data_IF_472170352119
#
_entry.id   IF_472170352119
#
_cell.length_a   1.000
_cell.length_b   1.000
_cell.length_c   1.000
_cell.angle_alpha   90.00
_cell.angle_beta   90.00
_cell.angle_gamma   90.00
#
_symmetry.space_group_name_H-M   'P 1'
#
loop_
_entity.id
_entity.type
_entity.pdbx_description
1 polymer ?
#
# COMPACT_ATOMS: atom_id res chain seq x y z
N UNK A 1 6.50 -5.98 -15.84
CA UNK A 1 6.17 -4.71 -14.49
C UNK A 1 5.30 -5.51 -13.46
N UNK A 2 4.53 -6.02 -13.33
CA UNK A 2 3.88 -7.12 -11.99
C UNK A 2 5.60 -7.58 -11.79
N UNK A 3 5.65 -9.03 -11.88
CA UNK A 3 6.72 -9.92 -11.93
C UNK A 3 7.94 -9.17 -10.83
N UNK A 4 8.43 -8.20 -11.46
CA UNK A 4 9.33 -7.12 -11.36
C UNK A 4 8.97 -6.44 -10.01
N UNK A 5 7.88 -5.85 -9.73
CA UNK A 5 7.48 -5.28 -8.51
C UNK A 5 7.23 -6.17 -7.20
N UNK A 6 7.01 -7.60 -7.46
CA UNK A 6 7.40 -8.46 -6.39
C UNK A 6 8.60 -8.40 -5.98
N UNK A 7 9.51 -8.76 -6.62
CA UNK A 7 10.76 -8.66 -6.20
C UNK A 7 11.00 -7.26 -4.89
N UNK A 8 10.04 -6.79 -4.50
CA UNK A 8 10.46 -5.44 -3.57
C UNK A 8 9.28 -5.71 -2.59
N UNK A 9 8.36 -6.50 -2.49
CA UNK A 9 7.36 -7.21 -1.80
C UNK A 9 8.47 -7.80 -0.45
N UNK A 10 8.73 -7.53 0.69
CA UNK A 10 8.84 -7.84 1.80
C UNK A 10 7.97 -9.38 2.27
N UNK A 11 8.70 -9.85 3.23
CA UNK A 11 8.19 -11.48 4.20
C UNK A 11 6.39 -10.82 4.56
N UNK A 12 6.89 -9.38 4.99
CA UNK A 12 5.04 -9.28 5.80
C UNK A 12 4.64 -8.50 5.02
N UNK A 13 4.51 -8.50 3.56
CA UNK A 13 3.82 -8.04 2.20
C UNK A 13 4.14 -7.12 2.34
N UNK A 14 4.59 -5.83 2.91
CA UNK A 14 5.10 -4.23 2.47
C UNK A 14 5.79 -4.15 1.64
N UNK A 15 5.89 -2.87 1.19
CA UNK A 15 6.85 -2.46 0.48
C UNK A 15 7.70 -1.36 0.42
N UNK A 16 8.99 -1.59 -0.05
CA UNK A 16 9.91 -0.09 0.43
C UNK A 16 10.30 0.07 -1.18
N UNK A 17 11.11 0.91 -1.09
CA UNK A 17 11.82 1.50 -2.61
C UNK A 17 13.66 0.36 -2.79
N UNK A 18 13.78 -0.62 -1.80
CA UNK A 18 14.92 -1.51 -1.77
C UNK A 18 14.32 -2.13 -0.69
N UNK A 19 14.49 -3.79 -0.34
CA UNK A 19 14.26 -4.59 0.37
C UNK A 19 15.20 -4.42 1.69
N UNK A 20 16.06 -3.16 2.03
CA UNK A 20 16.99 -3.32 3.00
C UNK A 20 16.55 -2.19 3.60
N UNK A 21 16.01 -1.08 2.98
CA UNK A 21 14.91 -0.25 3.82
C UNK A 21 13.55 -0.31 4.31
N UNK A 22 13.57 0.57 5.17
CA UNK A 22 12.10 0.79 6.06
C UNK A 22 10.96 0.49 4.65
N UNK A 23 10.02 0.07 5.17
CA UNK A 23 8.90 0.06 4.34
C UNK A 23 7.59 1.25 4.55
N UNK A 24 7.39 1.75 3.33
CA UNK A 24 6.83 2.82 3.03
C UNK A 24 4.97 2.06 3.23
N UNK A 25 4.39 3.37 3.74
CA UNK A 25 2.97 3.34 4.04
C UNK A 25 2.43 3.58 2.52
N UNK A 26 2.80 4.53 2.20
CA UNK A 26 2.41 5.34 0.30
C UNK A 26 2.70 4.34 -0.23
N UNK A 27 3.95 3.81 -0.82
CA UNK A 27 4.36 2.55 -1.50
C UNK A 27 3.46 1.48 -1.35
N UNK A 28 3.14 0.85 -0.26
CA UNK A 28 2.70 -0.17 -0.35
C UNK A 28 0.90 -0.09 -0.74
N UNK A 29 0.54 1.01 -0.22
CA UNK A 29 -1.32 1.34 -0.81
C UNK A 29 -0.98 1.36 -1.86
N UNK A 30 0.16 2.37 -2.57
CA UNK A 30 0.17 2.38 -3.99
C UNK A 30 0.08 1.28 -5.05
N UNK A 31 1.11 0.44 -4.33
CA UNK A 31 1.38 -0.88 -5.09
C UNK A 31 -0.40 -1.59 -4.82
N UNK A 32 -0.41 -2.11 -3.76
CA UNK A 32 -1.64 -2.55 -3.53
C UNK A 32 -3.08 -2.31 -4.24
N UNK A 33 -3.22 -1.24 -4.31
CA UNK A 33 -4.07 -0.40 -5.42
C UNK A 33 -4.02 -0.47 -7.17
N UNK A 34 -3.18 -0.48 -7.39
CA UNK A 34 -2.75 -0.71 -8.73
C UNK A 34 -3.05 -1.96 -9.01
N UNK A 35 -1.89 -3.18 -8.08
CA UNK A 35 -2.84 -4.52 -8.12
C UNK A 35 -4.11 -5.26 -8.18
N UNK A 36 -4.84 -4.49 -7.29
CA UNK A 36 -6.21 -4.73 -7.11
C UNK A 36 -6.78 -4.12 -9.01
N UNK A 37 -6.76 -2.96 -8.92
CA UNK A 37 -7.11 -2.92 -10.27
C UNK A 37 -6.72 -3.69 -11.53
N UNK A 38 -5.17 -4.09 -11.57
CA UNK A 38 -4.92 -4.68 -12.55
C UNK A 38 -5.34 -6.20 -12.77
N UNK A 39 -5.69 -6.95 -11.33
CA UNK A 39 -6.61 -8.43 -11.33
C UNK A 39 -7.79 -8.55 -12.19
N UNK A 40 -8.21 -7.04 -12.66
CA UNK A 40 -9.30 -7.68 -13.63
C UNK A 40 -8.31 -7.54 -15.27
N UNK A 41 -7.25 -7.45 -15.33
CA UNK A 41 -6.46 -8.05 -16.61
C UNK A 41 -6.00 -9.14 -16.74
N UNK A 42 -4.98 -9.08 -15.74
CA UNK A 42 -3.92 -10.23 -15.58
C UNK A 42 -4.78 -11.66 -13.81
N UNK A 43 -3.85 -12.00 -13.91
CA UNK A 43 -4.11 -13.50 -12.80
C UNK A 43 -3.29 -13.17 -11.75
N UNK A 44 -3.47 -13.05 -10.67
CA UNK A 44 -3.26 -12.39 -9.33
C UNK A 44 -3.77 -13.45 -8.17
N UNK A 45 -2.61 -14.02 -7.49
CA UNK A 45 -3.26 -14.59 -6.21
C UNK A 45 -3.57 -13.54 -5.07
N UNK A 46 -4.25 -13.65 -4.67
CA UNK A 46 -4.98 -13.21 -3.29
C UNK A 46 -3.98 -12.79 -2.41
N UNK A 47 -3.21 -13.11 -1.75
CA UNK A 47 -2.15 -12.81 -0.87
C UNK A 47 -0.87 -11.77 -1.33
N UNK A 48 -1.31 -11.63 -2.79
CA UNK A 48 -0.15 -10.39 -3.44
C UNK A 48 -1.28 -8.84 -3.09
N UNK A 49 -2.36 -8.88 -3.26
CA UNK A 49 -3.41 -7.66 -2.86
C UNK A 49 -3.54 -7.84 -1.63
N UNK A 50 -3.76 -8.94 -1.03
CA UNK A 50 -4.16 -8.83 0.59
C UNK A 50 -3.40 -9.00 1.46
N UNK A 51 -2.47 -9.50 1.27
CA UNK A 51 -1.04 -9.08 2.22
C UNK A 51 -0.86 -7.88 2.72
N UNK A 52 -0.31 -7.12 1.23
CA UNK A 52 -0.51 -5.59 1.35
C UNK A 52 -1.17 -4.68 2.59
N UNK A 53 -2.73 -5.40 2.54
CA UNK A 53 -3.66 -4.63 2.53
C UNK A 53 -4.07 -4.86 4.48
N UNK A 54 -4.12 -5.82 5.05
CA UNK A 54 -3.82 -6.55 5.71
C UNK A 54 -2.44 -5.42 6.89
N UNK A 55 -1.06 -5.57 6.00
CA UNK A 55 0.23 -5.01 6.69
C UNK A 55 -0.37 -3.73 6.96
N UNK A 56 -1.22 -2.84 6.08
CA UNK A 56 -1.56 -1.30 6.24
C UNK A 56 -2.20 -1.15 7.34
N UNK A 57 -3.95 -1.89 7.50
CA UNK A 57 -4.27 -2.07 8.87
C UNK A 57 -3.77 -2.52 10.06
N UNK A 58 -2.85 -3.20 9.89
CA UNK A 58 -2.34 -3.60 11.42
C UNK A 58 -1.20 -3.11 12.05
N UNK A 59 -0.63 -2.67 11.19
CA UNK A 59 1.24 -2.22 11.29
C UNK A 59 0.74 -0.21 10.90
N UNK A 60 0.12 0.45 10.31
CA UNK A 60 0.04 1.47 9.84
C UNK A 60 -1.12 2.41 10.47
N UNK A 61 -2.24 1.75 10.48
CA UNK A 61 -3.28 2.39 11.07
C UNK A 61 -3.50 2.69 12.23
N UNK A 62 -3.17 4.03 12.92
CA UNK A 62 -3.30 4.48 14.35
C UNK A 62 -4.65 4.31 15.24
N UNK A 63 -5.26 4.66 16.28
CA UNK A 63 -6.39 4.11 17.66
C UNK A 63 -7.77 5.01 16.85
N UNK A 64 -7.04 6.25 16.20
CA UNK A 64 -7.82 6.99 15.72
C UNK A 64 -8.16 7.14 13.87
N UNK A 65 -7.57 6.47 13.41
CA UNK A 65 -8.19 5.59 12.12
C UNK A 65 -6.70 6.47 11.21
N UNK A 66 -6.30 7.25 11.76
CA UNK A 66 -5.28 8.10 10.69
C UNK A 66 -4.18 7.42 10.49
N UNK A 67 -3.67 7.02 8.77
CA UNK A 67 -2.22 5.85 8.65
C UNK A 67 -1.37 7.12 8.69
N UNK A 68 -0.38 6.69 9.27
CA UNK A 68 1.25 7.13 9.41
C UNK A 68 2.54 6.38 8.19
N UNK A 69 3.10 7.16 7.76
CA UNK A 69 4.42 7.20 6.81
C UNK A 69 5.32 7.13 7.91
N UNK A 70 6.47 6.11 8.21
CA UNK A 70 7.41 5.75 8.64
C UNK A 70 8.60 5.01 7.68
N UNK A 71 8.77 5.11 6.64
CA UNK A 71 9.67 4.77 5.56
C UNK A 71 9.59 5.50 4.03
N UNK A 72 9.48 7.01 3.97
CA UNK A 72 8.73 7.46 2.65
C UNK A 72 10.21 7.17 1.66
N UNK A 73 9.51 7.50 0.23
CA UNK A 73 10.20 7.09 -0.90
C UNK A 73 11.17 7.78 -1.48
N UNK A 74 11.54 7.50 -1.84
CA UNK A 74 13.30 7.94 -2.53
C UNK A 74 13.15 9.56 -2.77
N UNK A 75 12.37 9.21 -4.13
CA UNK A 75 11.84 10.29 -5.06
C UNK A 75 10.52 10.56 -4.41
N UNK A 76 10.35 11.91 -3.83
CA UNK A 76 9.16 12.51 -3.64
C UNK A 76 8.72 13.18 -4.11
N UNK A 77 8.64 13.76 -5.27
CA UNK A 77 8.32 13.98 -6.51
C UNK A 77 7.31 12.95 -6.73
N UNK A 78 7.31 11.39 -6.62
CA UNK A 78 6.01 10.71 -6.72
C UNK A 78 5.14 10.39 -6.01
N UNK A 79 5.09 11.42 -5.18
CA UNK A 79 4.23 10.87 -4.35
C UNK A 79 2.88 12.52 -4.46
N UNK A 80 3.45 13.32 -5.64
CA UNK A 80 2.76 14.44 -6.21
C UNK A 80 2.70 15.47 -4.93
N UNK A 81 1.18 16.06 -5.01
CA UNK A 81 0.71 17.11 -3.74
C UNK A 81 0.82 16.36 -1.85
N UNK A 82 1.01 15.52 -1.75
CA UNK A 82 1.16 14.97 -0.69
C UNK A 82 2.13 15.71 0.61
N UNK A 83 3.06 16.34 -0.23
CA UNK A 83 3.93 17.08 0.56
C UNK A 83 3.19 18.65 1.01
N UNK A 84 1.90 18.91 0.66
CA UNK A 84 1.73 20.15 0.95
C UNK A 84 1.28 20.12 2.82
N UNK A 85 0.03 20.85 2.78
CA UNK A 85 -0.51 21.72 4.21
C UNK A 85 -0.71 20.53 5.55
N UNK A 86 -1.29 19.01 4.64
CA UNK A 86 -2.32 18.10 5.42
C UNK A 86 -1.48 16.99 4.90
N UNK A 87 -0.30 16.31 5.34
CA UNK A 87 0.10 14.89 4.56
C UNK A 87 -0.45 14.02 5.32
N UNK A 88 -0.95 14.15 6.92
CA UNK A 88 -1.39 13.25 7.04
C UNK A 88 -2.74 12.63 6.18
N UNK A 89 -3.99 13.48 6.51
CA UNK A 89 -4.65 13.64 5.99
C UNK A 89 -4.80 13.04 4.18
N UNK A 90 -4.20 13.17 3.73
CA UNK A 90 -3.58 13.44 2.04
C UNK A 90 -3.53 11.62 1.88
N UNK A 91 -2.26 11.36 3.48
CA UNK A 91 -2.00 9.55 3.26
C UNK A 91 -3.12 9.04 3.65
N UNK A 92 -3.95 9.18 4.48
CA UNK A 92 -5.30 8.58 4.96
C UNK A 92 -6.27 8.76 4.20
N UNK A 93 -6.18 9.34 3.16
CA UNK A 93 -7.45 9.53 2.05
C UNK A 93 -6.48 8.19 0.93
N UNK A 94 -5.59 8.66 0.41
CA UNK A 94 -4.81 7.65 -0.28
C UNK A 94 -5.33 5.89 0.14
N UNK A 95 -4.64 5.77 1.18
CA UNK A 95 -4.43 4.79 1.99
C UNK A 95 -5.96 4.13 2.25
N UNK A 96 -7.22 4.97 2.26
CA UNK A 96 -8.45 4.39 2.16
C UNK A 96 -9.04 4.11 1.01
N UNK A 97 -8.12 4.49 -0.25
CA UNK A 97 -8.70 4.79 -1.35
C UNK A 97 -8.24 3.14 -1.96
N UNK A 98 -6.86 2.80 -1.52
CA UNK A 98 -6.19 1.17 -1.59
C UNK A 98 -7.26 0.30 -1.17
N UNK A 99 -7.93 0.45 -0.02
CA UNK A 99 -8.31 -0.05 0.81
C UNK A 99 -9.61 -0.77 -0.06
N UNK A 100 -10.14 0.50 -0.49
CA UNK A 100 -11.73 0.47 -1.79
C UNK A 100 -11.47 -0.43 -2.77
N UNK A 101 -10.72 -0.15 -3.27
CA UNK A 101 -10.08 -0.41 -4.29
C UNK A 101 -10.09 -2.14 -4.02
N UNK A 102 -9.61 -2.48 -2.93
CA UNK A 102 -9.39 -4.02 -2.95
C UNK A 102 -10.29 -4.62 -2.49
N UNK A 103 -11.50 -4.12 -1.73
CA UNK A 103 -12.61 -4.53 -1.09
C UNK A 103 -12.85 -5.97 -1.89
N UNK A 104 -13.11 -6.06 -2.43
CA UNK A 104 -13.97 -7.23 -2.88
C UNK A 104 -13.28 -8.23 -3.65
N UNK A 105 -11.85 -8.13 -3.71
CA UNK A 105 -10.78 -9.05 -3.44
C UNK A 105 -10.52 -9.55 -2.09
N UNK A 106 -10.46 -8.56 -1.44
CA UNK A 106 -9.84 -8.79 0.08
C UNK A 106 -10.68 -9.00 1.31
N UNK A 107 -12.25 -9.03 1.43
CA UNK A 107 -13.17 -9.05 2.73
C UNK A 107 -13.18 -10.25 3.11
N UNK A 108 -12.84 -11.64 2.39
CA UNK A 108 -12.82 -12.85 3.54
C UNK A 108 -11.27 -12.92 3.38
N UNK A 109 -10.38 -11.81 3.49
CA UNK A 109 -8.92 -12.32 3.88
C UNK A 109 -8.65 -11.73 4.17
N UNK A 110 -8.83 -10.29 4.64
CA UNK A 110 -8.57 -8.99 6.07
C UNK A 110 -10.01 -9.43 6.79
N UNK A 111 -9.53 -10.01 8.01
CA UNK A 111 -10.82 -9.85 9.04
C UNK A 111 -9.56 -9.13 10.53
#
# INVERSE_FOLDING_TARGET
>A
GYTQQLAFRKPDSSYAAFIQRPSSTWLTAYVAKVFAMARKLIDMEHGEICGPIKWLILNKQKPDGVFQEDGPVIHKEMVGGYQGAEPEVSLTAFVLVALLEARDTCKDHVN
#
